data_IF_423218482249
#
_entry.id   IF_423218482249
#
_cell.length_a   1.000
_cell.length_b   1.000
_cell.length_c   1.000
_cell.angle_alpha   90.00
_cell.angle_beta   90.00
_cell.angle_gamma   90.00
#
_symmetry.space_group_name_H-M   'P 1'
#
loop_
_entity.id
_entity.type
_entity.pdbx_description
1 polymer ?
#
# COMPACT_ATOMS: atom_id res chain seq x y z
N UNK A 1 -1.67 14.66 -16.50
CA UNK A 1 -1.88 13.30 -16.94
C UNK A 1 -1.56 12.62 -18.33
N UNK A 2 -0.47 12.08 -18.46
CA UNK A 2 -0.51 11.27 -19.62
C UNK A 2 -1.33 11.30 -21.04
N UNK A 3 -1.41 11.73 -21.85
CA UNK A 3 -2.49 11.84 -22.96
C UNK A 3 -2.84 10.16 -23.13
N UNK A 4 -1.18 9.79 -24.10
CA UNK A 4 -1.23 8.48 -24.39
C UNK A 4 -1.79 7.54 -23.44
N UNK A 5 -1.73 7.33 -22.11
CA UNK A 5 -3.19 6.56 -20.75
C UNK A 5 -3.98 7.14 -20.55
N UNK A 6 -4.58 8.36 -21.22
CA UNK A 6 -5.84 8.41 -21.03
C UNK A 6 -6.34 7.82 -22.32
N UNK A 7 -6.12 8.19 -23.32
CA UNK A 7 -6.31 7.11 -24.58
C UNK A 7 -6.52 5.55 -24.42
N UNK A 8 -5.42 5.31 -23.61
CA UNK A 8 -5.52 3.99 -23.46
C UNK A 8 -6.66 3.51 -22.44
N UNK A 9 -7.09 4.44 -21.31
CA UNK A 9 -8.07 3.84 -20.61
C UNK A 9 -9.37 4.25 -21.41
N UNK A 10 -9.60 4.95 -22.43
CA UNK A 10 -10.82 5.11 -23.01
C UNK A 10 -11.38 3.84 -24.18
N UNK A 11 -10.01 3.27 -24.28
CA UNK A 11 -10.07 1.86 -25.15
C UNK A 11 -10.81 0.83 -24.06
N UNK A 12 -10.41 0.95 -22.93
CA UNK A 12 -11.10 0.16 -21.90
C UNK A 12 -10.42 -1.16 -22.08
N UNK A 13 -9.01 -1.33 -21.78
CA UNK A 13 -8.28 -2.49 -22.18
C UNK A 13 -8.62 -3.86 -21.12
N UNK A 14 -8.52 -4.97 -21.58
CA UNK A 14 -8.41 -6.20 -20.92
C UNK A 14 -7.30 -6.24 -20.41
N UNK A 15 -7.58 -7.17 -18.82
CA UNK A 15 -6.19 -7.35 -18.17
C UNK A 15 -4.50 -7.55 -18.76
N UNK A 16 -4.77 -8.98 -19.68
CA UNK A 16 -3.79 -9.25 -20.73
C UNK A 16 -2.99 -7.50 -21.78
N UNK A 17 -4.63 -7.04 -22.02
CA UNK A 17 -3.51 -5.32 -22.82
C UNK A 17 -3.26 -4.82 -21.55
N UNK A 18 -3.39 -4.33 -20.49
CA UNK A 18 -3.21 -3.58 -18.95
C UNK A 18 -1.92 -3.87 -18.61
N UNK A 19 -1.61 -5.71 -18.92
CA UNK A 19 -0.12 -6.10 -18.20
C UNK A 19 1.26 -5.89 -18.91
N UNK A 20 0.95 -5.89 -20.52
CA UNK A 20 1.42 -5.60 -21.71
C UNK A 20 1.78 -3.99 -21.65
N UNK A 21 0.81 -3.04 -21.24
CA UNK A 21 1.19 -1.50 -20.99
C UNK A 21 2.62 -0.92 -20.75
N UNK A 22 3.13 -0.65 -21.57
CA UNK A 22 4.48 0.30 -20.91
C UNK A 22 4.38 2.39 -21.48
N UNK A 23 4.86 2.58 -20.37
CA UNK A 23 4.64 3.91 -20.53
C UNK A 23 5.52 4.42 -21.36
N UNK A 24 5.46 5.13 -22.68
CA UNK A 24 6.44 5.78 -23.58
C UNK A 24 7.26 7.32 -22.73
N UNK A 25 6.82 7.76 -21.64
CA UNK A 25 7.37 8.85 -21.16
C UNK A 25 7.60 8.30 -19.39
N UNK A 26 9.20 9.01 -19.37
CA UNK A 26 9.34 8.73 -18.00
C UNK A 26 8.71 9.35 -16.97
N UNK A 27 8.54 8.71 -16.03
CA UNK A 27 7.48 8.85 -14.79
C UNK A 27 8.34 8.88 -13.29
N UNK A 28 8.09 10.02 -12.66
CA UNK A 28 9.00 9.62 -11.59
C UNK A 28 8.48 8.60 -10.84
N UNK A 29 9.31 8.03 -9.98
CA UNK A 29 9.24 6.55 -9.26
C UNK A 29 8.61 7.32 -7.39
N UNK A 30 7.38 6.83 -7.09
CA UNK A 30 6.95 6.94 -5.99
C UNK A 30 7.03 5.36 -5.00
N UNK A 31 7.82 6.05 -3.98
CA UNK A 31 7.63 4.89 -2.71
C UNK A 31 6.84 4.60 -2.72
N UNK A 32 6.82 3.39 -2.16
CA UNK A 32 5.73 2.71 -1.37
C UNK A 32 6.17 1.84 -0.15
N UNK A 33 5.98 2.11 1.35
CA UNK A 33 6.66 0.97 1.63
C UNK A 33 5.46 0.34 2.02
N UNK A 34 6.05 -1.52 1.78
CA UNK A 34 5.05 -2.37 2.59
C UNK A 34 5.37 -2.90 3.89
N UNK A 35 4.80 -2.47 4.91
CA UNK A 35 4.71 -3.63 6.01
C UNK A 35 3.50 -4.49 5.99
N UNK A 36 3.86 -6.04 6.44
CA UNK A 36 3.32 -7.04 5.97
C UNK A 36 3.42 -8.31 7.00
N UNK A 37 2.59 -8.60 7.07
CA UNK A 37 2.49 -10.26 8.26
C UNK A 37 2.57 -11.22 7.34
N UNK A 38 2.06 -11.14 5.77
CA UNK A 38 2.15 -11.81 4.85
C UNK A 38 2.27 -11.75 3.46
N UNK A 39 2.30 -12.52 2.82
CA UNK A 39 2.87 -12.20 1.33
C UNK A 39 1.86 -11.36 0.55
N UNK A 40 2.50 -10.06 0.17
CA UNK A 40 2.10 -9.24 -0.88
C UNK A 40 2.88 -9.33 -1.85
N UNK A 41 3.67 -10.16 -2.14
CA UNK A 41 3.97 -9.91 -3.82
C UNK A 41 3.34 -10.34 -5.15
N UNK A 42 2.25 -11.09 -5.08
CA UNK A 42 0.80 -11.52 -5.85
C UNK A 42 -0.29 -9.78 -6.16
N UNK A 43 0.19 -9.47 -4.51
CA UNK A 43 -0.91 -8.12 -4.79
C UNK A 43 0.10 -7.20 -5.93
N UNK A 44 1.08 -7.34 -5.43
CA UNK A 44 2.22 -5.99 -6.37
C UNK A 44 2.30 -6.69 -8.04
N UNK A 45 2.07 -7.59 -7.86
CA UNK A 45 2.41 -7.79 -9.32
C UNK A 45 1.09 -7.57 -10.21
N UNK A 46 -0.36 -7.75 -9.64
CA UNK A 46 -1.63 -7.85 -9.87
C UNK A 46 -1.82 -6.23 -10.01
N UNK A 47 -1.28 -5.39 -9.35
CA UNK A 47 -1.75 -4.02 -9.59
C UNK A 47 -0.74 -3.02 -10.00
N UNK A 48 0.14 -3.79 -10.10
CA UNK A 48 1.18 -2.76 -11.01
C UNK A 48 0.69 -2.32 -12.71
N UNK A 49 0.70 -3.17 -13.48
CA UNK A 49 0.06 -2.34 -14.30
C UNK A 49 -0.92 -1.56 -14.14
N UNK A 50 -1.77 -1.38 -13.77
CA UNK A 50 -2.72 -1.04 -13.20
C UNK A 50 -2.03 0.50 -12.43
N UNK A 51 -1.42 0.91 -11.91
CA UNK A 51 -0.36 1.65 -11.68
C UNK A 51 0.06 2.44 -13.03
N UNK A 52 0.84 1.58 -13.36
CA UNK A 52 1.26 2.35 -14.51
C UNK A 52 0.33 2.95 -15.77
N UNK A 53 -0.86 2.62 -15.64
CA UNK A 53 -1.92 2.83 -16.60
C UNK A 53 -2.06 4.40 -16.08
N UNK A 54 -2.26 4.06 -14.58
CA UNK A 54 -2.75 5.59 -13.83
C UNK A 54 -1.89 6.22 -13.91
N UNK A 55 -0.54 6.63 -14.27
CA UNK A 55 0.49 7.34 -14.12
C UNK A 55 1.93 6.95 -13.50
N UNK A 56 1.27 6.06 -12.47
CA UNK A 56 1.97 6.15 -11.42
C UNK A 56 3.27 5.14 -11.45
N UNK A 57 4.43 5.42 -11.48
CA UNK A 57 5.76 4.41 -11.44
C UNK A 57 5.94 4.38 -9.54
N UNK A 58 5.53 3.22 -9.15
CA UNK A 58 5.74 2.94 -8.10
C UNK A 58 7.00 1.95 -7.88
N UNK A 59 7.75 2.36 -7.13
CA UNK A 59 8.67 1.31 -6.54
C UNK A 59 8.17 0.64 -4.91
N UNK A 60 7.63 -0.51 -4.98
CA UNK A 60 7.89 -1.00 -3.85
C UNK A 60 9.10 -1.66 -2.85
N UNK A 61 8.95 -1.42 -1.52
CA UNK A 61 9.94 -1.34 -0.52
C UNK A 61 9.42 -1.92 0.44
N UNK A 62 9.45 -3.55 0.44
CA UNK A 62 9.37 -4.79 1.91
C UNK A 62 10.11 -4.78 2.92
N UNK A 63 8.88 -4.09 4.13
CA UNK A 63 9.83 -4.61 5.41
C UNK A 63 9.89 -5.95 5.74
N UNK A 64 11.04 -6.85 6.14
CA UNK A 64 10.87 -8.26 7.47
C UNK A 64 8.99 -8.26 7.88
N UNK A 65 8.74 -9.32 8.19
CA UNK A 65 7.85 -9.91 8.77
C UNK A 65 7.56 -9.16 10.34
N UNK A 66 6.86 -7.68 10.59
CA UNK A 66 6.65 -7.24 11.71
C UNK A 66 6.03 -8.03 12.92
N UNK A 67 5.96 -8.57 13.65
CA UNK A 67 4.54 -8.68 14.59
C UNK A 67 4.20 -7.99 15.56
N UNK A 68 5.19 -6.61 15.56
CA UNK A 68 5.29 -5.63 16.57
C UNK A 68 5.02 -4.60 16.35
N UNK A 69 4.85 -4.11 14.56
CA UNK A 69 4.93 -3.10 13.92
C UNK A 69 5.20 -2.16 14.57
N UNK A 70 6.38 -2.16 15.20
CA UNK A 70 7.40 -0.98 15.41
C UNK A 70 7.79 0.11 14.28
N UNK A 71 7.56 -0.43 12.93
CA UNK A 71 8.35 0.87 12.41
C UNK A 71 9.43 1.01 12.40
N UNK A 72 9.85 0.52 12.79
CA UNK A 72 11.60 0.37 13.50
C UNK A 72 12.24 0.69 12.33
N UNK A 73 12.62 0.30 10.89
CA UNK A 73 13.07 0.15 9.91
C UNK A 73 12.39 0.71 8.65
N UNK A 74 11.23 1.65 8.96
CA UNK A 74 10.26 2.07 7.86
C UNK A 74 11.03 3.63 7.35
N UNK A 75 11.55 3.48 5.88
CA UNK A 75 11.69 4.38 5.11
C UNK A 75 10.56 5.84 5.36
N UNK A 76 10.88 6.68 5.95
CA UNK A 76 9.95 7.94 6.50
C UNK A 76 10.14 8.88 5.40
N UNK A 77 10.75 8.46 4.69
CA UNK A 77 10.49 8.94 3.00
C UNK A 77 9.64 9.01 2.16
N UNK A 78 8.84 7.56 2.38
CA UNK A 78 7.66 6.40 1.44
C UNK A 78 7.12 7.93 1.23
N UNK A 79 6.44 7.40 0.35
CA UNK A 79 5.18 8.47 -0.58
C UNK A 79 3.55 7.98 0.09
N UNK A 80 4.02 6.60 0.19
CA UNK A 80 2.81 6.26 0.86
C UNK A 80 3.47 4.78 1.48
N UNK A 81 2.43 4.92 2.84
CA UNK A 81 2.53 3.29 3.98
C UNK A 81 1.40 2.48 3.18
N UNK A 82 1.50 1.13 3.00
CA UNK A 82 0.84 0.29 3.19
C UNK A 82 0.66 -1.01 4.40
N UNK A 83 -0.21 -1.23 5.32
CA UNK A 83 -0.07 -2.40 6.16
C UNK A 83 -0.59 -3.29 5.52
N UNK A 84 -0.27 -4.10 5.31
CA UNK A 84 -1.01 -5.15 4.75
C UNK A 84 -1.22 -6.43 5.89
N UNK A 85 -2.18 -6.80 6.66
CA UNK A 85 -2.22 -7.68 8.13
C UNK A 85 -2.64 -8.42 7.84
N UNK A 86 -2.91 -9.90 8.41
CA UNK A 86 -4.04 -10.59 8.64
C UNK A 86 -3.89 -10.47 10.36
N UNK A 87 -5.04 -10.15 11.13
CA UNK A 87 -5.57 -10.01 12.46
C UNK A 87 -5.00 -11.47 12.71
N UNK A 88 -5.29 -12.29 12.26
CA UNK A 88 -4.97 -14.05 12.98
C UNK A 88 -4.20 -14.32 13.38
N UNK A 89 -3.14 -13.94 12.83
CA UNK A 89 -1.67 -13.81 13.06
C UNK A 89 -1.34 -13.21 14.55
N UNK A 90 -2.17 -12.62 15.35
CA UNK A 90 -2.04 -11.80 16.39
C UNK A 90 -3.43 -12.31 17.73
N UNK A 91 -3.08 -13.62 17.61
CA UNK A 91 -4.18 -14.40 18.33
C UNK A 91 -3.79 -13.94 19.89
N UNK A 92 -2.97 -13.95 20.66
CA UNK A 92 -3.00 -13.34 21.52
C UNK A 92 -2.62 -11.99 22.44
N UNK A 93 -3.21 -11.19 21.28
CA UNK A 93 -3.32 -9.47 22.20
C UNK A 93 -5.09 -9.16 21.59
N UNK A 94 -4.96 -8.42 22.23
CA UNK A 94 -6.38 -7.55 21.77
C UNK A 94 -5.63 -6.22 20.25
N UNK A 95 -5.40 -6.87 18.90
CA UNK A 95 -5.02 -6.59 18.43
C UNK A 95 -5.88 -4.92 17.59
N UNK A 96 -6.78 -4.38 17.89
CA UNK A 96 -7.25 -3.36 17.64
C UNK A 96 -7.08 -2.12 17.80
N UNK A 97 -6.72 -2.58 19.63
CA UNK A 97 -6.06 -1.88 20.05
C UNK A 97 -4.91 -1.31 20.11
N UNK A 98 -3.96 -2.68 19.70
CA UNK A 98 -2.87 -2.56 19.86
C UNK A 98 -2.61 -1.57 18.35
N UNK A 99 -3.46 -2.30 16.96
CA UNK A 99 -2.61 -1.71 15.78
C UNK A 99 -2.89 -0.38 15.78
N UNK A 100 -3.72 0.51 16.84
CA UNK A 100 -4.41 1.83 16.91
C UNK A 100 -3.36 2.81 17.74
N UNK A 101 -2.48 1.88 18.62
CA UNK A 101 -1.78 3.01 19.12
C UNK A 101 -0.60 2.77 18.46
N UNK A 102 -0.13 1.42 17.67
CA UNK A 102 1.26 2.18 16.98
C UNK A 102 0.67 2.93 15.76
N UNK A 103 -0.74 3.00 14.98
CA UNK A 103 -0.63 3.87 14.14
C UNK A 103 -0.75 5.48 14.54
N UNK A 104 -1.08 5.57 15.73
CA UNK A 104 -1.19 6.91 16.24
C UNK A 104 0.25 7.56 16.70
N UNK A 105 1.26 6.47 17.30
CA UNK A 105 2.75 6.45 17.44
C UNK A 105 3.55 6.63 16.06
N UNK A 106 2.98 6.01 15.21
CA UNK A 106 3.10 6.57 13.76
C UNK A 106 3.11 7.52 12.83
N UNK A 107 2.16 8.61 13.59
CA UNK A 107 1.34 9.88 12.72
C UNK A 107 2.53 11.01 13.25
N UNK A 108 2.98 10.96 14.52
CA UNK A 108 3.94 11.49 14.45
C UNK A 108 5.40 11.74 14.66
N UNK A 109 5.37 10.68 13.61
CA UNK A 109 7.19 10.96 12.32
C UNK A 109 6.31 10.64 10.98
N UNK A 110 5.35 10.52 10.84
CA UNK A 110 5.51 10.07 9.36
C UNK A 110 4.08 10.61 9.06
N UNK A 111 3.97 11.79 8.31
CA UNK A 111 3.05 12.69 7.29
C UNK A 111 2.60 12.32 6.35
N UNK A 112 2.71 11.30 5.78
CA UNK A 112 2.13 11.01 4.32
C UNK A 112 0.86 9.99 4.70
N UNK A 113 0.62 9.94 3.51
CA UNK A 113 -0.80 8.52 2.90
C UNK A 113 -0.44 7.50 3.79
N UNK A 114 -1.47 6.60 4.60
CA UNK A 114 -1.18 5.77 5.34
C UNK A 114 -2.46 4.44 4.70
N UNK A 115 -2.19 3.06 4.05
CA UNK A 115 -3.08 2.36 3.86
C UNK A 115 -3.34 1.23 4.65
N UNK A 116 -4.90 0.87 5.32
CA UNK A 116 -4.37 -0.28 5.91
C UNK A 116 -5.30 -1.22 5.62
N UNK A 117 -4.98 -2.04 4.81
CA UNK A 117 -5.96 -3.88 4.76
C UNK A 117 -5.52 -4.94 5.72
N UNK A 118 -6.95 -4.83 6.34
CA UNK A 118 -7.01 -5.63 7.20
C UNK A 118 -7.69 -7.11 6.87
N UNK A 119 -7.15 -8.28 6.92
CA UNK A 119 -7.59 -9.50 6.56
C UNK A 119 -8.33 -10.02 8.11
N UNK A 120 -9.16 -10.68 8.47
CA UNK A 120 -10.09 -11.49 9.36
C UNK A 120 -9.82 -10.65 10.35
N UNK A 121 -9.96 -8.97 10.46
CA UNK A 121 -10.44 -8.39 11.68
C UNK A 121 -11.26 -6.92 11.40
N UNK A 122 -11.56 -6.53 12.17
CA UNK A 122 -12.41 -4.93 11.98
C UNK A 122 -11.26 -3.90 12.47
N UNK A 123 -11.24 -3.02 12.02
CA UNK A 123 -10.69 -1.82 12.54
C UNK A 123 -11.72 -0.33 11.86
N UNK A 124 -11.60 -0.04 12.65
CA UNK A 124 -12.91 1.83 12.68
C UNK A 124 -11.59 2.56 13.16
N UNK A 125 -11.10 3.87 12.21
CA UNK A 125 -10.16 4.80 12.60
C UNK A 125 -10.81 6.10 11.05
N UNK A 126 -11.35 6.94 11.92
CA UNK A 126 -11.88 8.17 11.51
C UNK A 126 -10.52 9.13 11.21
N UNK A 127 -9.51 9.31 10.17
CA UNK A 127 -8.67 10.16 10.13
C UNK A 127 -8.27 10.75 8.68
N UNK A 128 -7.43 11.60 8.97
CA UNK A 128 -7.39 12.10 7.01
C UNK A 128 -6.36 11.36 6.44
N UNK A 129 -5.39 11.03 7.49
CA UNK A 129 -3.99 10.24 6.58
C UNK A 129 -4.35 8.74 6.54
N UNK A 130 -5.46 8.06 6.98
CA UNK A 130 -5.02 6.74 7.38
C UNK A 130 -6.41 6.73 6.71
N UNK A 131 -6.45 5.32 5.54
CA UNK A 131 -7.61 4.49 5.26
C UNK A 131 -7.36 3.44 5.46
N UNK A 132 -8.77 2.80 6.02
CA UNK A 132 -8.51 1.20 6.43
C UNK A 132 -9.63 0.68 5.40
N UNK A 133 -9.43 -0.66 5.00
CA UNK A 133 -10.17 -1.75 4.58
C UNK A 133 -9.78 -2.83 5.18
N UNK A 134 -11.10 -3.42 6.02
CA UNK A 134 -11.53 -4.67 6.84
C UNK A 134 -12.38 -5.38 6.18
#
# INVERSE_FOLDING_TARGET
>A
MNIELQNFVFDNPGRLELINYQPKTSIPAKKINVYRNHSFELVEHSIRPFLDYAGVCAEFIYSDYDDTLSFFDMDMSADLLILWLDANRYKNIDFTAFLKGRLMALKEQYHKPVLVVLLDGELDIQDNQIVVYS
#
